data_IF_240232794663
#
_entry.id   IF_240232794663
#
_cell.length_a   1.000
_cell.length_b   1.000
_cell.length_c   1.000
_cell.angle_alpha   90.00
_cell.angle_beta   90.00
_cell.angle_gamma   90.00
#
_symmetry.space_group_name_H-M   'P 1'
#
loop_
_entity.id
_entity.type
_entity.pdbx_description
1 polymer ?
#
# COMPACT_ATOMS: atom_id res chain seq x y z
N UNK A 1 -9.95 19.11 -31.86
CA UNK A 1 -10.68 19.15 -30.94
C UNK A 1 -9.84 18.12 -29.62
N UNK A 2 -9.82 19.20 -28.50
CA UNK A 2 -8.80 18.86 -27.60
C UNK A 2 -10.12 17.92 -26.59
N UNK A 3 -10.09 16.56 -26.38
CA UNK A 3 -11.13 16.51 -25.26
C UNK A 3 -10.18 16.53 -23.64
N UNK A 4 -11.27 17.35 -23.28
CA UNK A 4 -11.14 17.53 -21.89
C UNK A 4 -11.37 16.00 -21.47
N UNK A 5 -10.13 15.55 -20.51
CA UNK A 5 -10.35 14.57 -19.67
C UNK A 5 -10.92 15.30 -18.48
N UNK A 6 -12.20 15.16 -17.64
CA UNK A 6 -12.99 15.28 -16.45
C UNK A 6 -11.91 14.87 -15.64
N UNK A 7 -11.12 15.32 -14.83
CA UNK A 7 -10.82 14.48 -13.48
C UNK A 7 -12.31 14.25 -12.37
N UNK A 8 -12.42 12.76 -12.61
CA UNK A 8 -13.04 11.85 -11.67
C UNK A 8 -11.93 11.81 -10.36
N UNK A 9 -11.99 13.14 -9.50
CA UNK A 9 -11.60 12.58 -8.02
C UNK A 9 -12.71 11.92 -7.50
N UNK A 10 -12.93 11.11 -7.84
CA UNK A 10 -13.95 10.25 -7.09
C UNK A 10 -14.07 8.96 -6.27
N UNK A 11 -15.00 8.93 -5.22
CA UNK A 11 -14.50 7.52 -4.56
C UNK A 11 -14.61 6.53 -5.13
N UNK A 12 -13.82 5.43 -5.21
CA UNK A 12 -13.92 4.28 -6.28
C UNK A 12 -15.28 3.57 -5.42
N UNK A 13 -16.15 2.98 -6.54
CA UNK A 13 -17.19 2.75 -6.94
C UNK A 13 -17.11 0.94 -6.36
N UNK A 14 -17.32 0.28 -6.07
CA UNK A 14 -17.97 -1.10 -5.66
C UNK A 14 -17.08 -1.85 -6.34
N UNK A 15 -16.77 -1.99 -8.05
CA UNK A 15 -15.65 -2.56 -8.49
C UNK A 15 -14.09 -1.79 -8.47
N UNK A 16 -14.15 -0.67 -8.26
CA UNK A 16 -13.13 -0.55 -7.59
C UNK A 16 -12.51 -0.44 -6.58
N UNK A 17 -13.17 -0.91 -5.30
CA UNK A 17 -12.98 -1.45 -4.18
C UNK A 17 -12.14 -2.73 -4.10
N UNK A 18 -13.04 -3.71 -5.01
CA UNK A 18 -12.70 -4.83 -5.38
C UNK A 18 -11.55 -4.93 -6.44
N UNK A 19 -10.63 -4.34 -7.35
CA UNK A 19 -9.96 -3.87 -8.04
C UNK A 19 -9.17 -3.64 -6.98
N UNK A 20 -8.88 -2.75 -6.04
CA UNK A 20 -8.37 -2.32 -5.00
C UNK A 20 -8.03 -3.21 -3.91
N UNK A 21 -8.17 -4.30 -3.34
CA UNK A 21 -8.63 -5.54 -2.93
C UNK A 21 -7.59 -6.52 -3.44
N UNK A 22 -8.14 -6.53 -5.08
CA UNK A 22 -6.86 -7.30 -5.47
C UNK A 22 -5.54 -6.79 -5.81
N UNK A 23 -5.20 -6.11 -6.25
CA UNK A 23 -4.37 -5.02 -6.13
C UNK A 23 -3.00 -5.26 -5.05
N UNK A 24 -4.11 -5.16 -3.37
CA UNK A 24 -3.33 -5.41 -2.53
C UNK A 24 -3.01 -7.10 -2.47
N UNK A 25 -4.21 -8.00 -2.78
CA UNK A 25 -3.67 -9.34 -2.28
C UNK A 25 -2.70 -9.55 -2.98
N UNK A 26 -2.24 -9.31 -4.44
CA UNK A 26 -1.53 -9.77 -5.62
C UNK A 26 -0.23 -9.40 -4.88
N UNK A 27 -0.04 -8.07 -4.22
CA UNK A 27 1.35 -7.69 -3.75
C UNK A 27 1.56 -8.46 -2.80
N UNK A 28 1.10 -8.42 -1.84
CA UNK A 28 1.27 -9.91 -0.92
C UNK A 28 1.57 -10.94 -1.21
N UNK A 29 0.94 -11.96 -2.00
CA UNK A 29 1.31 -12.92 -2.60
C UNK A 29 2.69 -12.92 -3.44
N UNK A 30 2.89 -12.26 -4.09
CA UNK A 30 4.04 -11.80 -4.98
C UNK A 30 5.28 -11.73 -3.92
N UNK A 31 5.32 -10.42 -2.92
CA UNK A 31 6.00 -10.24 -1.95
C UNK A 31 6.55 -11.48 -1.07
N UNK A 32 5.66 -12.33 -0.76
CA UNK A 32 6.30 -13.52 -0.10
C UNK A 32 6.49 -14.41 -1.22
N UNK A 33 6.42 -14.08 -2.63
CA UNK A 33 7.09 -15.53 -3.11
C UNK A 33 8.21 -15.27 -3.49
N UNK A 34 8.85 -13.90 -3.35
CA UNK A 34 10.23 -12.96 -4.35
C UNK A 34 11.02 -13.07 -2.91
N UNK A 35 10.74 -12.81 -1.62
CA UNK A 35 11.41 -12.47 -0.26
C UNK A 35 11.03 -13.33 0.17
N UNK A 36 11.33 -14.36 1.00
CA UNK A 36 11.21 -15.33 2.03
C UNK A 36 11.49 -14.29 3.31
N UNK A 37 10.42 -14.45 4.58
CA UNK A 37 10.53 -13.67 5.54
C UNK A 37 9.92 -14.50 6.89
N UNK A 38 9.96 -14.16 8.18
CA UNK A 38 9.49 -14.80 8.97
C UNK A 38 8.15 -13.47 9.72
N UNK A 39 8.24 -12.46 9.92
CA UNK A 39 7.03 -11.84 9.88
C UNK A 39 6.75 -10.82 8.85
N UNK A 40 7.07 -10.72 7.90
CA UNK A 40 6.87 -9.51 6.84
C UNK A 40 6.68 -8.23 7.08
N UNK A 41 7.49 -7.83 8.22
CA UNK A 41 7.59 -6.18 8.60
C UNK A 41 8.95 -5.70 8.32
N UNK A 42 9.16 -4.48 8.05
CA UNK A 42 10.47 -3.72 8.16
C UNK A 42 11.74 -4.68 7.61
N UNK A 43 11.57 -5.83 6.84
CA UNK A 43 12.52 -6.38 5.71
C UNK A 43 12.50 -6.24 4.32
N UNK A 44 12.73 -7.22 3.74
CA UNK A 44 13.09 -6.82 2.14
C UNK A 44 11.55 -7.24 1.39
N UNK A 45 10.95 -8.19 2.21
CA UNK A 45 9.43 -8.22 1.95
C UNK A 45 8.59 -7.04 1.84
N UNK A 46 8.73 -6.15 3.01
CA UNK A 46 7.63 -5.52 3.49
C UNK A 46 7.97 -4.45 2.53
N UNK A 47 9.59 -4.12 2.14
CA UNK A 47 10.13 -2.59 1.04
C UNK A 47 9.35 -3.29 -0.33
N UNK A 48 9.86 -4.59 -0.61
CA UNK A 48 9.03 -4.75 -1.58
C UNK A 48 7.25 -4.77 -2.36
N UNK A 49 7.04 -4.95 -1.05
CA UNK A 49 5.43 -5.19 -0.89
C UNK A 49 5.15 -3.93 -1.02
N UNK A 50 5.47 -3.05 -0.37
CA UNK A 50 4.75 -1.56 -0.22
C UNK A 50 5.49 -0.69 -2.23
N UNK A 51 6.40 -1.04 -2.32
CA UNK A 51 6.40 -0.19 -3.53
C UNK A 51 6.00 -1.24 -4.74
N UNK A 52 5.98 -2.37 -4.87
CA UNK A 52 4.98 -3.15 -5.92
C UNK A 52 3.63 -2.65 -5.52
N UNK A 53 2.71 -2.90 -4.63
CA UNK A 53 1.53 -2.06 -4.16
C UNK A 53 1.48 -0.98 -4.49
N UNK A 54 2.27 0.06 -4.62
CA UNK A 54 2.00 1.24 -5.19
C UNK A 54 2.17 1.56 -6.85
N UNK A 55 3.23 0.96 -7.14
CA UNK A 55 3.58 0.36 -8.71
C UNK A 55 2.11 0.19 -9.33
N UNK A 56 1.44 -1.14 -8.97
CA UNK A 56 0.10 -1.56 -9.42
C UNK A 56 -1.24 -0.31 -9.13
N UNK A 57 -1.06 0.35 -8.19
CA UNK A 57 -1.98 1.24 -8.05
C UNK A 57 -1.78 2.57 -8.57
N UNK A 58 -0.63 3.01 -9.00
CA UNK A 58 0.43 4.11 -10.11
C UNK A 58 -0.44 3.34 -11.37
N UNK A 59 0.00 2.50 -11.77
CA UNK A 59 -0.65 1.85 -13.08
C UNK A 59 -2.03 1.87 -13.23
N UNK A 60 -3.03 1.66 -12.30
CA UNK A 60 -4.69 1.39 -12.30
C UNK A 60 -5.33 3.07 -12.24
N UNK A 61 -4.66 3.80 -11.18
CA UNK A 61 -5.69 4.30 -10.42
C UNK A 61 -4.67 5.86 -10.97
N UNK A 62 -3.43 5.83 -11.29
CA UNK A 62 -2.67 7.44 -11.52
C UNK A 62 -1.66 7.31 -10.48
N UNK A 63 -0.47 8.37 -10.96
CA UNK A 63 0.08 8.86 -9.44
C UNK A 63 -0.14 9.61 -8.38
N UNK A 64 -1.14 10.77 -8.87
CA UNK A 64 -1.76 11.60 -7.72
C UNK A 64 -2.59 10.93 -7.29
N UNK A 65 -3.21 10.16 -7.37
CA UNK A 65 -4.23 9.44 -6.64
C UNK A 65 -3.48 8.31 -5.76
N UNK A 66 -2.47 7.33 -6.29
CA UNK A 66 -1.99 6.97 -5.78
C UNK A 66 -0.99 7.71 -4.20
N UNK A 67 -0.51 8.65 -4.37
CA UNK A 67 0.21 9.29 -3.62
C UNK A 67 -0.50 9.68 -2.51
N UNK A 68 -1.62 10.19 -2.72
CA UNK A 68 -2.61 10.54 -1.79
C UNK A 68 -3.16 9.96 -0.86
N UNK A 69 -3.53 8.82 -1.43
CA UNK A 69 -4.18 7.90 -0.50
C UNK A 69 -2.92 7.01 0.24
N UNK A 70 -1.24 7.03 0.10
CA UNK A 70 -0.90 6.43 0.54
C UNK A 70 -0.39 7.40 1.67
N UNK A 71 -0.14 8.33 1.67
CA UNK A 71 0.28 9.43 2.48
C UNK A 71 -1.09 9.09 3.44
N UNK A 72 -2.19 9.59 3.07
CA UNK A 72 -3.42 9.26 4.24
C UNK A 72 -3.12 7.55 4.93
N UNK A 73 -2.79 6.49 4.43
CA UNK A 73 -2.72 5.74 5.22
C UNK A 73 -1.73 5.38 6.25
N UNK A 74 -0.34 6.29 5.66
CA UNK A 74 0.32 5.90 6.96
C UNK A 74 0.69 7.11 7.34
N UNK A 75 -0.29 7.85 7.63
CA UNK A 75 -0.50 9.42 8.51
C UNK A 75 -1.72 8.57 9.99
N UNK A 76 -1.23 6.75 9.65
CA UNK A 76 -2.36 6.94 11.09
C UNK A 76 -1.60 7.52 12.76
N UNK A 77 -2.15 7.88 13.66
CA UNK A 77 -1.57 8.01 15.05
C UNK A 77 -1.38 7.20 15.96
N UNK A 78 -0.14 7.30 15.88
CA UNK A 78 0.53 6.09 16.75
C UNK A 78 1.61 5.41 15.71
N UNK A 79 1.45 5.76 14.66
CA UNK A 79 2.36 4.85 13.69
C UNK A 79 4.23 4.93 14.73
N UNK A 80 4.77 4.09 14.12
CA UNK A 80 6.14 4.04 14.62
C UNK A 80 6.71 4.82 13.15
N UNK A 81 7.84 5.99 13.84
CA UNK A 81 8.45 7.19 12.84
C UNK A 81 9.19 6.48 11.96
N UNK A 82 9.76 5.62 12.52
CA UNK A 82 11.06 4.88 11.48
C UNK A 82 10.09 4.00 10.66
N UNK A 83 9.01 3.47 10.69
CA UNK A 83 7.89 2.72 9.98
C UNK A 83 7.42 3.66 8.84
N UNK A 84 6.54 4.20 9.27
CA UNK A 84 6.48 5.43 8.60
C UNK A 84 7.42 6.26 7.51
N UNK A 85 8.53 6.21 8.01
CA UNK A 85 9.86 6.91 6.76
C UNK A 85 10.24 5.88 5.92
N UNK A 86 10.24 4.39 6.12
CA UNK A 86 10.62 3.49 5.80
C UNK A 86 9.51 3.15 4.22
N UNK A 87 8.12 2.85 4.81
CA UNK A 87 6.84 2.69 4.10
C UNK A 87 6.50 4.44 3.09
N UNK A 88 6.93 5.39 3.76
CA UNK A 88 7.05 6.82 2.39
C UNK A 88 7.92 6.72 1.09
N UNK A 89 9.40 6.21 1.81
CA UNK A 89 10.39 6.03 0.96
C UNK A 89 10.00 4.72 -0.18
N UNK A 90 9.42 3.62 0.62
CA UNK A 90 9.49 2.80 -0.69
C UNK A 90 8.10 2.91 -0.96
N UNK A 91 7.13 3.33 -0.93
CA UNK A 91 5.98 3.52 -1.89
C UNK A 91 6.61 4.83 -2.54
N UNK A 92 7.12 5.90 -2.30
CA UNK A 92 7.46 6.87 -3.77
C UNK A 92 8.78 6.50 -5.10
N UNK A 93 9.31 5.46 -4.51
CA UNK A 93 10.43 4.09 -5.30
C UNK A 93 9.41 3.58 -6.22
N UNK A 94 8.41 2.68 -5.46
CA UNK A 94 7.21 2.09 -6.21
C UNK A 94 6.44 3.19 -7.81
N UNK A 95 6.41 4.22 -6.84
CA UNK A 95 5.59 5.03 -7.94
C UNK A 95 6.27 5.73 -8.89
N UNK A 96 7.52 5.74 -8.90
CA UNK A 96 8.88 6.07 -9.53
C UNK A 96 9.25 5.25 -10.69
N UNK A 97 9.16 3.64 -10.41
CA UNK A 97 9.50 3.04 -11.16
C UNK A 97 7.91 2.53 -11.99
N UNK A 98 6.76 2.86 -11.34
CA UNK A 98 5.40 2.84 -12.51
C UNK A 98 5.24 3.84 -13.26
N UNK A 99 5.97 5.09 -13.52
CA UNK A 99 5.87 6.15 -14.01
C UNK A 99 7.36 5.94 -15.03
N UNK A 100 8.04 5.44 -14.88
CA UNK A 100 9.71 5.37 -15.73
C UNK A 100 9.29 4.19 -17.04
N UNK A 101 8.26 3.36 -15.99
CA UNK A 101 8.09 2.14 -17.00
C UNK A 101 6.36 2.05 -17.54
N UNK A 102 5.37 2.65 -18.09
CA UNK A 102 3.94 3.37 -18.09
C UNK A 102 3.42 1.74 -18.75
N UNK A 103 4.06 1.54 -19.62
CA UNK A 103 3.83 0.36 -20.86
C UNK A 103 4.40 -1.30 -19.70
N UNK A 104 4.55 -1.24 -18.94
CA UNK A 104 5.09 -2.59 -18.15
C UNK A 104 4.26 -3.39 -17.91
N UNK A 105 4.22 -4.70 -17.97
CA UNK A 105 3.07 -5.45 -17.04
C UNK A 105 3.14 -5.92 -15.92
N UNK A 106 2.41 -6.21 -14.98
CA UNK A 106 2.68 -6.74 -13.75
C UNK A 106 4.15 -7.60 -12.94
N UNK A 107 4.01 -8.52 -14.18
CA UNK A 107 5.11 -9.10 -14.00
C UNK A 107 6.64 -8.62 -13.93
N UNK A 108 6.50 -7.69 -15.34
CA UNK A 108 7.89 -6.78 -15.27
C UNK A 108 7.94 -5.50 -13.92
N UNK A 109 6.70 -5.35 -13.81
CA UNK A 109 6.82 -4.40 -12.37
C UNK A 109 7.22 -5.20 -11.35
N UNK A 110 6.88 -6.14 -10.99
CA UNK A 110 7.39 -7.13 -9.88
C UNK A 110 8.94 -7.51 -10.32
N UNK A 111 9.66 -7.64 -11.39
CA UNK A 111 11.12 -7.52 -11.70
C UNK A 111 11.70 -6.48 -11.61
N UNK A 112 11.17 -5.08 -11.84
CA UNK A 112 12.03 -3.71 -11.77
C UNK A 112 11.71 -3.51 -9.91
N UNK A 113 10.95 -4.28 -9.42
CA UNK A 113 10.87 -4.04 -8.28
C UNK A 113 11.83 -4.49 -6.94
N UNK A 114 11.89 -6.14 -7.69
CA UNK A 114 12.60 -6.96 -7.18
C UNK A 114 14.46 -6.20 -7.20
N UNK A 115 14.49 -5.74 -8.43
CA UNK A 115 15.82 -5.30 -8.70
C UNK A 115 16.13 -3.82 -8.27
N UNK A 116 15.28 -3.38 -7.59
CA UNK A 116 15.44 -1.96 -6.59
C UNK A 116 15.58 -2.59 -5.48
N UNK A 117 14.72 -2.88 -4.88
CA UNK A 117 15.38 -3.88 -3.71
C UNK A 117 16.63 -4.20 -3.70
N UNK A 118 16.96 -5.18 -4.58
CA UNK A 118 18.56 -5.86 -4.57
C UNK A 118 19.03 -5.06 -4.70
N UNK A 119 19.68 -4.04 -5.53
CA UNK A 119 20.30 -2.97 -5.71
C UNK A 119 20.22 -1.49 -4.68
N UNK A 120 19.70 -1.68 -3.94
CA UNK A 120 19.90 -1.03 -2.64
C UNK A 120 19.07 0.69 -2.52
N UNK A 121 17.81 0.43 -3.34
CA UNK A 121 16.98 2.17 -4.41
C UNK A 121 16.23 1.65 -2.63
N UNK A 122 15.76 1.13 -2.23
CA UNK A 122 14.57 0.14 -0.91
C UNK A 122 15.39 0.76 0.43
N UNK A 123 14.48 1.16 1.32
CA UNK A 123 15.38 1.12 2.80
C UNK A 123 14.42 0.41 3.80
N UNK A 124 14.83 -0.27 4.69
CA UNK A 124 14.78 -1.35 5.60
C UNK A 124 14.77 -1.25 7.03
N UNK A 125 14.71 -1.95 8.22
CA UNK A 125 14.98 -1.63 9.06
C UNK A 125 15.86 -2.76 9.99
N UNK A 126 17.04 -2.32 10.26
CA UNK A 126 17.54 -3.66 10.53
C UNK A 126 17.58 -4.09 12.04
N UNK A 127 18.03 -5.28 12.05
CA UNK A 127 17.43 -6.19 13.77
C UNK A 127 18.08 -5.19 14.50
N UNK A 128 17.29 -4.38 15.72
CA UNK A 128 17.31 -3.69 16.83
C UNK A 128 17.30 -2.32 16.80
N UNK A 129 16.42 -1.96 15.36
CA UNK A 129 15.85 -0.52 14.83
C UNK A 129 16.82 0.53 15.20
N UNK A 130 16.36 1.53 15.64
CA UNK A 130 17.07 2.78 15.70
C UNK A 130 17.52 3.55 13.97
N UNK A 131 17.87 3.28 13.17
CA UNK A 131 17.71 3.74 11.58
C UNK A 131 17.34 3.16 10.91
N UNK A 132 17.14 3.76 9.43
CA UNK A 132 17.08 3.26 8.30
C UNK A 132 18.13 2.75 7.43
N UNK A 133 18.41 1.90 6.90
CA UNK A 133 19.38 1.23 5.91
C UNK A 133 19.10 1.11 4.42
N UNK A 134 19.93 1.51 3.05
CA UNK A 134 19.16 0.77 2.42
C UNK A 134 19.34 -0.98 2.09
N UNK A 135 18.56 -1.10 1.65
CA UNK A 135 18.21 -2.75 1.14
C UNK A 135 19.28 -3.53 0.97
N UNK A 136 20.77 -3.24 0.01
CA UNK A 136 21.50 -4.04 -0.21
C UNK A 136 22.24 -4.21 1.09
N UNK A 137 22.38 -3.01 2.08
CA UNK A 137 23.22 -3.23 3.01
C UNK A 137 22.91 -4.33 4.16
N UNK A 138 21.87 -5.11 4.09
CA UNK A 138 21.35 -5.83 5.16
C UNK A 138 21.03 -7.11 4.68
N UNK A 139 21.86 -8.23 4.64
CA UNK A 139 21.17 -9.77 4.20
C UNK A 139 19.93 -9.89 4.54
N UNK A 140 19.51 -10.92 4.49
CA UNK A 140 18.34 -11.51 4.78
C UNK A 140 18.14 -12.26 5.83
N UNK A 141 16.95 -12.01 6.89
CA UNK A 141 17.66 -12.35 8.34
C UNK A 141 18.23 -11.36 9.38
N UNK A 142 18.50 -10.33 9.04
CA UNK A 142 19.36 -9.26 9.12
C UNK A 142 18.22 -8.05 9.90
N UNK A 143 17.55 -8.15 8.97
CA UNK A 143 16.09 -7.08 9.43
C UNK A 143 15.11 -6.80 10.80
N UNK A 144 14.15 -6.41 10.57
CA UNK A 144 13.35 -6.53 11.34
C UNK A 144 13.26 -6.57 13.14
N UNK A 145 12.27 -6.04 13.76
CA UNK A 145 12.41 -5.91 15.17
C UNK A 145 11.37 -7.52 15.80
N UNK A 146 12.18 -8.81 16.15
CA UNK A 146 11.46 -9.53 16.50
C UNK A 146 11.03 -9.45 17.86
N UNK A 147 10.69 -8.33 18.64
CA UNK A 147 10.00 -8.38 20.02
C UNK A 147 8.43 -7.13 19.81
N UNK A 148 8.66 -6.49 18.59
CA UNK A 148 7.23 -5.97 18.17
C UNK A 148 6.20 -7.18 17.15
N UNK A 149 5.13 -7.35 17.50
CA UNK A 149 3.91 -8.05 17.76
C UNK A 149 3.32 -7.32 15.93
N UNK A 150 3.20 -7.58 14.83
CA UNK A 150 2.24 -6.31 13.97
C UNK A 150 1.62 -5.92 14.11
N UNK A 151 0.94 -4.99 13.90
CA UNK A 151 0.18 -4.16 13.54
C UNK A 151 -0.66 -4.58 13.24
N UNK A 152 -2.05 -4.99 13.40
CA UNK A 152 -2.90 -6.00 12.73
C UNK A 152 -4.00 -4.87 12.10
N UNK A 153 -3.29 -3.94 11.92
CA UNK A 153 -3.35 -3.05 11.43
C UNK A 153 -4.00 -2.67 9.94
N UNK A 154 -2.42 -3.36 9.17
CA UNK A 154 -2.89 -3.39 7.72
C UNK A 154 -3.88 -4.51 7.11
N UNK A 155 -4.63 -5.05 8.11
CA UNK A 155 -5.95 -5.95 7.49
C UNK A 155 -7.05 -5.14 7.97
N UNK A 156 -7.32 -4.37 8.77
CA UNK A 156 -8.70 -3.52 9.29
C UNK A 156 -8.60 -2.25 8.15
N UNK A 157 -7.92 -1.63 8.04
CA UNK A 157 -7.98 -0.42 7.12
C UNK A 157 -8.48 -0.45 5.90
N UNK A 158 -8.50 -1.39 5.29
CA UNK A 158 -9.54 -1.74 3.94
C UNK A 158 -11.09 -2.43 4.84
N UNK A 159 -11.18 -3.14 5.25
CA UNK A 159 -12.92 -3.18 5.79
C UNK A 159 -13.26 -2.32 6.84
N UNK A 160 -12.53 -0.98 7.22
CA UNK A 160 -13.50 0.18 7.84
C UNK A 160 -13.69 0.92 6.89
N UNK A 161 -13.29 0.80 5.06
CA UNK A 161 -13.67 1.57 3.94
C UNK A 161 -15.03 0.69 3.98
N UNK A 162 -14.49 -0.34 3.96
CA UNK A 162 -16.21 -1.27 3.00
C UNK A 162 -17.64 -0.99 3.69
N UNK A 163 -16.83 -0.98 5.23
CA UNK A 163 -18.58 -0.68 6.29
C UNK A 163 -19.31 0.63 6.39
N UNK A 164 -18.44 1.88 6.41
CA UNK A 164 -18.74 3.45 6.34
C UNK A 164 -19.82 3.67 4.95
N UNK A 165 -19.66 2.80 4.13
CA UNK A 165 -21.18 3.57 2.80
C UNK A 165 -22.46 2.45 2.90
N UNK A 166 -22.68 2.02 4.03
CA UNK A 166 -23.97 1.30 4.01
C UNK A 166 -25.24 1.19 5.45
N UNK A 167 -25.43 2.55 5.63
CA UNK A 167 -26.43 2.61 6.61
C UNK A 167 -27.39 3.86 6.67
N UNK A 168 -27.49 4.40 5.49
CA UNK A 168 -28.58 5.62 5.45
C UNK A 168 -30.02 4.80 5.37
N UNK A 169 -30.80 3.92 5.78
CA UNK A 169 -32.05 3.60 6.41
C UNK A 169 -32.81 4.84 6.46
N UNK A 170 -33.50 5.53 6.11
CA UNK A 170 -34.86 6.36 6.55
C UNK A 170 -35.63 5.24 7.29
N UNK A 171 -35.68 6.04 8.22
CA UNK A 171 -36.92 5.30 9.17
C UNK A 171 -38.17 6.71 8.89
N UNK A 172 -38.88 6.20 8.03
CA UNK A 172 -40.39 7.27 8.09
C UNK A 172 -41.16 6.75 9.12
N UNK A 173 -41.29 7.80 9.81
CA UNK A 173 -41.96 7.63 11.20
C UNK A 173 -43.79 8.43 10.51
N UNK A 174 -44.33 6.84 10.06
CA UNK A 174 -45.82 7.01 10.12
C UNK A 174 -46.86 7.70 11.28
N UNK A 175 -47.13 8.50 11.39
CA UNK A 175 -48.06 9.10 12.57
C UNK A 175 -49.16 8.69 11.94
N UNK A 176 -50.19 7.83 12.87
CA UNK A 176 -51.68 7.28 12.73
C UNK A 176 -52.27 8.57 13.48
N UNK A 177 -52.80 9.08 13.49
CA UNK A 177 -54.15 9.64 14.54
C UNK A 177 -55.23 8.72 14.08
N UNK A 178 -55.89 8.10 15.26
CA UNK A 178 -57.57 7.71 15.31
C UNK A 178 -57.85 8.24 16.84
N UNK A 179 -59.00 8.66 16.88
CA UNK A 179 -60.30 8.70 17.17
C UNK A 179 -60.30 8.17 19.08
#
# INVERSE_FOLDING_TARGET
VRATAARRTGRLGLTGLRDFKNIRDDAFATADGRFETDDRNDDHNDAFRHAYWNALMTKKYGAEWTEKYTYAHEAIPGNNPEREAMDLHNNEVGRRIAREHPDAGEEELADLVEKAVRDGEMVVIPKGGGRLVFSDQVGPGGTGDPVLPAPEEDREAVSGWADSGGSGSGRRSGAGSGS
#
